data_IF_833946626440
#
_entry.id   IF_833946626440
#
_cell.length_a   1.000
_cell.length_b   1.000
_cell.length_c   1.000
_cell.angle_alpha   90.00
_cell.angle_beta   90.00
_cell.angle_gamma   90.00
#
_symmetry.space_group_name_H-M   'P 1'
#
loop_
_entity.id
_entity.type
_entity.pdbx_description
1 polymer ?
#
# COMPACT_ATOMS: atom_id res chain seq x y z
N UNK A 1 -6.69 -25.36 40.52
CA UNK A 1 -7.45 -26.01 40.34
C UNK A 1 -8.68 -25.42 38.79
N UNK A 2 -8.90 -23.84 39.23
CA UNK A 2 -9.40 -23.18 38.44
C UNK A 2 -8.96 -22.57 37.00
N UNK A 3 -7.23 -22.75 36.93
CA UNK A 3 -6.80 -21.73 36.03
C UNK A 3 -6.80 -22.69 35.02
N UNK A 4 -7.00 -24.47 34.78
CA UNK A 4 -6.70 -25.28 33.70
C UNK A 4 -8.33 -25.33 33.37
N UNK A 5 -9.40 -24.62 34.02
CA UNK A 5 -10.44 -24.75 33.43
C UNK A 5 -11.05 -24.02 32.68
N UNK A 6 -10.67 -22.19 32.68
CA UNK A 6 -10.85 -21.40 32.02
C UNK A 6 -9.34 -21.83 30.30
N UNK A 7 -8.47 -22.38 30.29
CA UNK A 7 -7.84 -22.28 29.85
C UNK A 7 -8.09 -23.08 28.08
N UNK A 8 -9.00 -23.86 28.98
CA UNK A 8 -9.83 -25.32 27.95
C UNK A 8 -10.88 -23.94 27.10
N UNK A 9 -11.39 -23.42 27.71
CA UNK A 9 -12.67 -22.37 26.77
C UNK A 9 -11.65 -21.98 26.13
N UNK A 10 -10.79 -21.27 26.08
CA UNK A 10 -9.90 -20.17 25.48
C UNK A 10 -9.35 -20.66 23.93
N UNK A 11 -8.88 -22.07 24.70
CA UNK A 11 -8.55 -23.10 23.34
C UNK A 11 -9.76 -23.54 22.17
N UNK A 12 -10.92 -23.86 22.98
CA UNK A 12 -12.12 -24.00 22.16
C UNK A 12 -12.21 -22.98 21.07
N UNK A 13 -12.03 -22.15 22.08
CA UNK A 13 -13.29 -20.53 21.25
C UNK A 13 -12.38 -19.97 20.30
N UNK A 14 -10.72 -20.43 20.23
CA UNK A 14 -9.60 -20.58 19.04
C UNK A 14 -9.75 -21.30 17.91
N UNK A 15 -10.57 -22.20 18.26
CA UNK A 15 -10.79 -23.49 17.50
C UNK A 15 -10.95 -23.10 16.18
N UNK A 16 -12.35 -22.41 15.72
CA UNK A 16 -12.89 -21.37 14.50
C UNK A 16 -11.70 -21.35 13.97
N UNK A 17 -11.10 -20.21 14.12
CA UNK A 17 -10.09 -19.08 13.78
C UNK A 17 -8.79 -20.03 13.34
N UNK A 18 -8.46 -20.95 14.35
CA UNK A 18 -7.36 -21.64 14.08
C UNK A 18 -7.50 -22.35 12.57
N UNK A 19 -9.15 -23.32 12.61
CA UNK A 19 -9.21 -24.35 11.87
C UNK A 19 -8.95 -23.47 10.50
N UNK A 20 -9.77 -22.02 10.71
CA UNK A 20 -9.99 -21.18 9.34
C UNK A 20 -8.63 -20.58 8.40
N UNK A 21 -7.77 -20.20 9.85
CA UNK A 21 -6.31 -20.09 8.71
C UNK A 21 -5.47 -21.22 8.26
N UNK A 22 -5.58 -23.11 9.31
CA UNK A 22 -4.99 -23.58 8.60
C UNK A 22 -5.30 -23.99 7.27
N UNK A 23 -7.05 -24.18 7.06
CA UNK A 23 -7.29 -24.42 5.79
C UNK A 23 -7.09 -23.32 4.63
N UNK A 24 -7.16 -22.18 4.76
CA UNK A 24 -7.53 -21.00 3.87
C UNK A 24 -6.11 -20.13 3.74
N UNK A 25 -4.99 -20.76 5.00
CA UNK A 25 -4.02 -19.70 4.68
C UNK A 25 -2.17 -20.80 4.78
N UNK A 26 -2.71 -21.50 6.06
CA UNK A 26 -1.48 -22.85 5.58
C UNK A 26 -1.37 -23.61 4.24
N UNK A 27 -2.59 -24.27 4.10
CA UNK A 27 -2.60 -25.24 3.09
C UNK A 27 -2.61 -25.26 1.61
N UNK A 28 -3.15 -23.58 1.48
CA UNK A 28 -2.46 -23.32 0.31
C UNK A 28 -1.19 -22.93 -0.15
N UNK A 29 -0.18 -22.75 1.27
CA UNK A 29 1.15 -22.49 0.93
C UNK A 29 2.21 -23.95 0.16
N UNK A 30 1.62 -25.03 0.79
CA UNK A 30 1.98 -26.10 -0.11
C UNK A 30 1.88 -25.92 -1.72
N UNK A 31 0.85 -25.23 -2.31
CA UNK A 31 1.42 -24.62 -3.85
C UNK A 31 2.40 -23.89 -4.07
N UNK A 32 3.66 -23.66 -3.26
CA UNK A 32 5.02 -23.14 -3.39
C UNK A 32 5.59 -24.40 -3.76
N UNK A 33 5.38 -25.57 -4.11
CA UNK A 33 5.99 -26.40 -4.55
C UNK A 33 6.27 -26.27 -5.89
N UNK A 34 4.41 -26.01 -6.72
CA UNK A 34 5.01 -25.57 -7.97
C UNK A 34 6.03 -24.72 -8.72
N UNK A 35 6.70 -23.52 -7.69
CA UNK A 35 7.72 -22.67 -8.27
C UNK A 35 8.79 -23.52 -8.55
N UNK A 36 8.90 -24.72 -8.60
CA UNK A 36 10.22 -26.01 -8.82
C UNK A 36 9.65 -26.93 -9.48
N UNK A 37 8.88 -27.09 -9.82
CA UNK A 37 8.18 -27.62 -10.93
C UNK A 37 8.00 -27.54 -12.33
N UNK A 38 8.09 -27.90 -13.06
CA UNK A 38 7.19 -27.92 -14.31
C UNK A 38 5.70 -28.64 -14.20
N UNK A 39 4.47 -27.43 -13.67
CA UNK A 39 3.62 -28.26 -13.13
C UNK A 39 2.59 -28.37 -14.57
N UNK A 40 2.10 -29.16 -14.23
CA UNK A 40 0.68 -29.71 -14.75
C UNK A 40 -0.84 -29.79 -14.33
N UNK A 41 -1.50 -29.02 -14.66
CA UNK A 41 -2.95 -29.64 -13.92
C UNK A 41 -3.64 -30.93 -13.96
N UNK A 42 -3.36 -31.80 -14.99
CA UNK A 42 -3.83 -32.84 -15.31
C UNK A 42 -2.86 -34.11 -14.63
N UNK A 43 -1.83 -33.62 -13.88
CA UNK A 43 -1.25 -34.69 -13.24
C UNK A 43 -1.15 -34.49 -11.88
N UNK A 44 -1.16 -32.90 -11.41
CA UNK A 44 -1.56 -32.39 -10.48
C UNK A 44 -0.18 -32.12 -9.32
N UNK A 45 0.20 -31.25 -8.37
CA UNK A 45 0.72 -31.13 -7.50
C UNK A 45 2.07 -32.31 -7.35
N UNK A 46 1.40 -33.66 -7.10
CA UNK A 46 2.02 -34.52 -6.86
C UNK A 46 2.81 -35.45 -7.71
N UNK A 47 2.42 -35.07 -8.86
CA UNK A 47 2.86 -36.33 -10.14
C UNK A 47 3.93 -35.09 -11.15
N UNK A 48 3.79 -33.76 -10.85
CA UNK A 48 4.29 -32.89 -11.79
C UNK A 48 5.57 -32.82 -11.92
N UNK A 49 6.66 -33.13 -12.90
CA UNK A 49 8.17 -33.38 -12.96
C UNK A 49 8.63 -31.85 -12.14
N UNK A 50 9.85 -32.40 -11.26
CA UNK A 50 10.31 -31.71 -10.62
C UNK A 50 11.68 -30.81 -11.71
N UNK A 51 11.57 -29.62 -11.53
CA UNK A 51 12.78 -28.88 -12.48
C UNK A 51 13.63 -27.66 -11.47
N UNK A 52 13.21 -27.94 -10.12
CA UNK A 52 14.60 -27.04 -9.62
C UNK A 52 14.39 -26.16 -9.68
N UNK A 53 15.50 -25.18 -9.88
CA UNK A 53 15.87 -23.39 -10.02
C UNK A 53 14.95 -23.01 -11.45
N UNK A 54 14.71 -23.99 -12.42
CA UNK A 54 14.68 -23.63 -13.70
C UNK A 54 13.60 -22.02 -13.99
N UNK A 55 12.16 -22.17 -13.38
CA UNK A 55 11.59 -21.41 -13.66
C UNK A 55 12.23 -20.44 -13.10
N UNK A 56 13.14 -20.00 -12.14
CA UNK A 56 13.81 -19.07 -11.65
C UNK A 56 15.00 -18.16 -12.32
N UNK A 57 15.43 -19.72 -13.19
CA UNK A 57 16.33 -19.16 -14.10
C UNK A 57 15.47 -18.02 -15.27
N UNK A 58 15.00 -19.01 -15.60
CA UNK A 58 14.06 -18.31 -16.98
C UNK A 58 13.26 -16.95 -16.77
N UNK A 59 12.66 -16.73 -15.32
CA UNK A 59 12.09 -15.59 -14.86
C UNK A 59 13.20 -14.72 -15.33
N UNK A 60 14.47 -15.02 -14.97
CA UNK A 60 15.46 -13.77 -14.41
C UNK A 60 16.21 -13.43 -16.02
N UNK A 61 15.95 -14.35 -17.31
CA UNK A 61 16.32 -13.94 -18.77
C UNK A 61 14.85 -13.09 -19.27
N UNK A 62 13.52 -12.76 -18.64
CA UNK A 62 12.45 -12.18 -19.26
C UNK A 62 13.03 -10.64 -18.95
N UNK A 63 12.81 -9.83 -20.14
CA UNK A 63 12.91 -8.79 -20.08
C UNK A 63 11.85 -7.70 -19.48
N UNK A 64 10.67 -8.18 -19.04
CA UNK A 64 9.19 -8.28 -18.89
C UNK A 64 9.70 -7.76 -17.64
N UNK A 65 10.17 -9.16 -16.63
CA UNK A 65 10.46 -8.78 -15.27
C UNK A 65 10.99 -7.91 -14.84
N UNK A 66 12.29 -7.44 -15.24
CA UNK A 66 12.90 -6.41 -14.62
C UNK A 66 12.33 -5.24 -15.17
N UNK A 67 11.53 -4.72 -16.19
CA UNK A 67 9.96 -3.76 -16.14
C UNK A 67 9.00 -3.59 -14.87
N UNK A 68 8.61 -5.18 -14.93
CA UNK A 68 7.47 -5.05 -14.05
C UNK A 68 7.82 -4.81 -12.44
N UNK A 69 9.16 -5.10 -12.02
CA UNK A 69 9.73 -4.88 -10.82
C UNK A 69 10.56 -3.52 -10.56
N UNK A 70 10.50 -2.79 -11.69
CA UNK A 70 10.72 -1.47 -11.86
C UNK A 70 9.65 -0.63 -11.45
N UNK A 71 8.48 -0.67 -12.46
CA UNK A 71 7.35 -0.33 -12.23
C UNK A 71 6.54 -0.98 -10.40
N UNK A 72 7.05 -1.73 -10.18
CA UNK A 72 6.11 -2.05 -8.78
C UNK A 72 7.16 -1.10 -7.93
N UNK A 73 8.16 -1.34 -7.73
CA UNK A 73 9.04 -0.09 -6.35
C UNK A 73 8.87 0.91 -6.93
N UNK A 74 9.05 1.84 -8.43
CA UNK A 74 8.45 3.56 -8.77
C UNK A 74 7.17 3.68 -8.13
N UNK A 75 6.02 2.60 -8.06
CA UNK A 75 5.02 3.23 -8.25
C UNK A 75 4.18 2.76 -5.93
N UNK A 76 5.28 1.82 -5.83
CA UNK A 76 5.11 1.67 -4.59
C UNK A 76 5.59 2.76 -3.69
N UNK A 77 6.74 3.36 -3.89
CA UNK A 77 8.33 4.09 -3.28
C UNK A 77 6.93 5.50 -3.40
N UNK A 78 6.34 5.59 -4.63
CA UNK A 78 5.39 7.16 -4.70
C UNK A 78 4.54 7.24 -3.60
N UNK A 79 3.92 6.31 -3.75
CA UNK A 79 2.42 5.78 -2.71
C UNK A 79 3.06 6.22 -1.31
N UNK A 80 4.46 5.48 -1.23
CA UNK A 80 4.71 5.27 0.01
C UNK A 80 5.19 6.86 0.86
N UNK A 81 5.66 7.35 -0.02
CA UNK A 81 6.02 9.02 -0.11
C UNK A 81 5.21 9.66 0.22
N UNK A 82 4.02 9.75 -0.66
CA UNK A 82 2.91 10.18 -0.64
C UNK A 82 1.83 9.96 0.66
N UNK A 83 1.40 9.12 1.13
CA UNK A 83 0.64 8.51 2.03
C UNK A 83 1.70 8.99 3.78
N UNK A 84 2.74 9.40 3.55
CA UNK A 84 3.27 9.78 4.90
C UNK A 84 3.26 11.34 4.71
N UNK A 85 3.52 12.05 3.73
CA UNK A 85 3.68 13.72 3.56
C UNK A 85 2.09 14.27 3.29
N UNK A 86 1.23 13.78 2.41
CA UNK A 86 -0.04 13.97 2.73
C UNK A 86 -0.79 14.09 3.96
N UNK A 87 -1.18 12.91 4.67
CA UNK A 87 -1.85 12.96 5.54
C UNK A 87 -0.92 13.75 7.03
N UNK A 88 0.31 13.86 6.67
CA UNK A 88 0.59 14.79 7.75
C UNK A 88 0.63 15.83 7.71
N UNK A 89 0.90 16.56 6.63
CA UNK A 89 0.43 18.04 6.06
C UNK A 89 -1.27 18.26 6.20
N UNK A 90 -2.31 17.36 5.98
CA UNK A 90 -3.23 17.69 6.28
C UNK A 90 -3.66 17.23 7.81
N UNK A 91 -3.01 16.29 8.63
CA UNK A 91 -3.22 16.61 10.25
C UNK A 91 -2.79 17.68 11.05
N UNK A 92 -1.60 18.24 10.43
CA UNK A 92 -1.42 19.70 10.49
C UNK A 92 -2.06 21.26 10.59
N UNK A 93 -2.75 20.99 9.06
CA UNK A 93 -3.51 21.56 9.20
C UNK A 93 -4.80 21.25 9.72
N UNK A 94 -5.86 20.89 9.78
CA UNK A 94 -6.44 20.42 10.37
C UNK A 94 -6.71 20.56 11.95
N UNK A 95 -5.12 20.14 12.32
CA UNK A 95 -5.27 20.84 13.84
C UNK A 95 -5.16 22.41 13.63
N UNK A 96 -4.48 23.19 13.28
CA UNK A 96 -4.79 24.55 13.43
C UNK A 96 -5.89 25.40 12.64
N UNK A 97 -7.11 24.58 12.42
CA UNK A 97 -8.21 25.36 11.63
C UNK A 97 -8.74 25.66 13.18
N UNK A 98 -8.94 27.20 12.97
CA UNK A 98 -9.84 27.55 14.01
C UNK A 98 -10.94 27.13 14.18
N UNK A 99 -12.05 27.35 12.96
CA UNK A 99 -13.13 27.07 13.01
C UNK A 99 -13.65 25.62 13.55
N UNK A 100 -13.72 25.43 15.00
CA UNK A 100 -13.89 23.49 15.31
C UNK A 100 -15.33 23.35 14.40
N UNK A 101 -16.30 23.97 14.05
CA UNK A 101 -17.05 23.10 13.83
C UNK A 101 -17.39 23.02 12.10
N UNK A 102 -16.03 23.54 11.58
CA UNK A 102 -15.89 22.92 9.96
C UNK A 102 -14.75 21.26 9.81
N UNK A 103 -14.32 20.99 11.41
CA UNK A 103 -13.55 19.77 11.51
C UNK A 103 -14.35 18.43 11.57
N UNK A 104 -15.49 18.54 11.59
CA UNK A 104 -15.69 17.29 11.73
C UNK A 104 -16.33 17.34 9.92
N UNK A 105 -16.99 17.40 9.68
CA UNK A 105 -17.44 18.18 8.34
C UNK A 105 -16.50 17.63 7.18
N UNK A 106 -15.43 18.47 6.94
CA UNK A 106 -14.05 18.24 6.44
C UNK A 106 -13.65 16.80 6.62
N UNK A 107 -13.64 16.16 7.68
CA UNK A 107 -12.84 14.85 8.18
C UNK A 107 -14.03 13.49 7.28
N UNK A 108 -15.28 14.30 7.58
CA UNK A 108 -16.35 12.94 6.91
C UNK A 108 -16.20 13.51 5.45
N UNK A 109 -16.04 14.43 4.69
CA UNK A 109 -15.71 14.40 3.64
C UNK A 109 -14.31 13.92 2.78
N UNK A 110 -13.50 14.08 4.13
CA UNK A 110 -12.15 13.67 3.14
C UNK A 110 -12.35 11.78 3.50
N UNK A 111 -12.42 11.61 4.37
CA UNK A 111 -12.29 10.46 4.82
C UNK A 111 -13.10 9.08 3.98
N UNK A 112 -14.15 9.77 3.43
CA UNK A 112 -15.28 8.87 2.63
C UNK A 112 -14.45 8.15 1.17
N UNK A 113 -13.48 8.86 0.26
CA UNK A 113 -13.11 7.73 -0.70
C UNK A 113 -12.27 6.44 0.18
N UNK A 114 -12.08 6.53 1.22
CA UNK A 114 -11.23 5.19 2.19
C UNK A 114 -12.38 4.19 1.95
N UNK A 115 -12.90 4.19 1.87
CA UNK A 115 -14.46 3.43 2.08
C UNK A 115 -15.31 2.33 1.02
N UNK A 116 -14.72 3.38 -0.39
CA UNK A 116 -14.83 2.86 -1.63
C UNK A 116 -14.15 1.83 -1.93
N UNK A 117 -15.05 0.67 -2.55
CA UNK A 117 -13.48 -0.33 -2.89
C UNK A 117 -13.36 0.21 -4.56
N UNK A 118 -11.58 -0.32 -4.84
CA UNK A 118 -11.36 0.28 -5.74
C UNK A 118 -11.60 -0.43 -7.33
N UNK A 119 -12.59 -1.32 -6.92
CA UNK A 119 -13.99 -1.59 -8.18
C UNK A 119 -14.56 -0.24 -8.65
N UNK A 120 -15.00 0.30 -7.41
CA UNK A 120 -15.89 1.28 -7.19
C UNK A 120 -15.11 2.60 -8.00
N UNK A 121 -13.98 2.83 -7.49
CA UNK A 121 -13.38 4.25 -7.18
C UNK A 121 -12.43 4.06 -8.51
N UNK A 122 -12.32 2.92 -9.39
CA UNK A 122 -11.90 3.17 -10.46
C UNK A 122 -12.72 3.46 -11.67
N UNK A 123 -13.59 2.88 -11.52
CA UNK A 123 -14.19 3.38 -12.40
C UNK A 123 -14.97 4.97 -12.47
N UNK A 124 -14.64 5.71 -11.06
CA UNK A 124 -15.15 7.12 -10.76
C UNK A 124 -13.94 7.73 -11.54
N UNK A 125 -12.68 7.30 -11.16
CA UNK A 125 -11.60 7.75 -12.07
C UNK A 125 -11.50 7.80 -13.04
N UNK A 126 -11.80 6.86 -13.81
CA UNK A 126 -11.86 6.32 -15.04
C UNK A 126 -12.51 7.72 -15.78
N UNK A 127 -13.77 7.75 -15.34
CA UNK A 127 -14.79 8.57 -15.96
C UNK A 127 -14.54 9.97 -15.60
N UNK A 128 -13.71 10.43 -14.67
CA UNK A 128 -13.60 12.01 -13.97
C UNK A 128 -12.49 12.15 -14.99
N UNK A 129 -11.34 11.44 -15.87
CA UNK A 129 -10.03 11.48 -16.65
C UNK A 129 -10.21 10.86 -18.00
N UNK A 130 -11.92 10.51 -18.12
CA UNK A 130 -11.77 9.95 -19.76
C UNK A 130 -11.57 11.29 -20.52
N UNK A 131 -11.39 10.89 -21.81
CA UNK A 131 -11.08 11.50 -22.92
C UNK A 131 -12.33 13.05 -22.72
N UNK A 132 -13.50 13.17 -22.92
CA UNK A 132 -15.05 13.59 -22.71
C UNK A 132 -15.32 13.86 -21.45
N UNK A 133 -14.10 13.61 -20.08
CA UNK A 133 -14.12 13.56 -19.20
C UNK A 133 -14.16 15.11 -18.10
N UNK A 134 -14.99 15.36 -17.10
CA UNK A 134 -14.81 16.90 -16.26
C UNK A 134 -13.70 17.63 -16.25
N UNK A 135 -12.36 16.59 -16.37
CA UNK A 135 -10.99 17.24 -16.21
C UNK A 135 -10.52 18.10 -17.67
N UNK A 136 -11.06 16.93 -18.67
CA UNK A 136 -10.65 17.29 -20.04
C UNK A 136 -11.59 18.41 -20.65
N UNK A 137 -12.77 18.41 -20.52
CA UNK A 137 -13.36 19.66 -20.24
C UNK A 137 -12.85 20.91 -19.78
N UNK A 138 -12.58 21.01 -18.43
CA UNK A 138 -11.15 21.86 -17.94
C UNK A 138 -10.81 22.64 -18.48
N UNK A 139 -9.51 21.19 -18.85
CA UNK A 139 -8.54 22.19 -20.44
C UNK A 139 -8.90 22.50 -21.35
N UNK A 140 -9.72 21.79 -21.57
CA UNK A 140 -10.46 22.22 -23.22
C UNK A 140 -11.03 23.93 -22.74
N UNK A 141 -11.64 24.30 -21.81
CA UNK A 141 -11.83 26.10 -20.90
C UNK A 141 -10.82 26.62 -20.91
N UNK A 142 -9.77 26.23 -20.97
CA UNK A 142 -8.50 27.08 -20.81
C UNK A 142 -7.28 26.99 -22.12
N UNK A 143 -8.11 25.95 -23.18
CA UNK A 143 -7.52 26.58 -24.46
C UNK A 143 -6.65 25.33 -24.95
N UNK A 144 -6.55 24.13 -23.61
CA UNK A 144 -5.80 23.11 -23.92
C UNK A 144 -6.53 21.81 -24.63
N UNK A 145 -5.31 21.28 -25.17
CA UNK A 145 -6.43 19.60 -26.42
C UNK A 145 -6.76 19.04 -24.81
N UNK A 146 -7.22 18.10 -25.28
CA UNK A 146 -8.07 16.98 -24.47
C UNK A 146 -6.78 15.66 -24.31
N UNK A 147 -6.42 15.25 -22.81
CA UNK A 147 -5.42 14.07 -22.97
C UNK A 147 -6.38 12.66 -22.73
N UNK A 148 -5.10 11.65 -23.28
CA UNK A 148 -5.89 10.61 -23.24
C UNK A 148 -4.96 9.89 -21.56
N UNK A 149 -5.46 10.68 -20.59
CA UNK A 149 -4.87 10.26 -19.27
C UNK A 149 -4.68 8.86 -19.07
N UNK A 150 -5.02 7.77 -19.44
CA UNK A 150 -5.25 6.53 -19.20
C UNK A 150 -4.61 5.54 -20.26
N UNK A 151 -4.33 5.92 -21.54
CA UNK A 151 -3.71 5.70 -22.53
C UNK A 151 -1.91 5.94 -22.78
N UNK A 152 -1.61 7.16 -22.37
CA UNK A 152 -0.25 7.28 -22.12
C UNK A 152 0.75 6.82 -21.05
N UNK A 153 1.61 6.27 -21.72
CA UNK A 153 2.76 5.44 -20.51
C UNK A 153 3.53 6.81 -19.52
N UNK A 154 3.52 7.57 -19.91
CA UNK A 154 4.10 8.05 -18.95
C UNK A 154 3.06 9.05 -17.75
N UNK A 155 2.14 8.77 -18.13
CA UNK A 155 1.03 9.75 -16.94
C UNK A 155 0.50 8.67 -15.98
N UNK A 156 0.43 7.45 -16.48
CA UNK A 156 -0.30 6.00 -15.72
C UNK A 156 0.21 6.20 -14.49
N UNK A 157 1.76 6.22 -14.47
CA UNK A 157 2.42 6.06 -12.84
C UNK A 157 1.73 7.34 -11.73
N UNK A 158 2.01 8.46 -12.74
CA UNK A 158 1.59 9.80 -11.20
C UNK A 158 0.24 9.75 -11.09
N UNK A 159 -0.82 8.97 -12.06
CA UNK A 159 -2.11 9.28 -11.92
C UNK A 159 -2.72 7.88 -11.08
N UNK A 160 -1.77 6.91 -10.86
CA UNK A 160 -2.17 5.66 -9.92
C UNK A 160 -1.62 5.88 -8.42
N UNK A 161 -0.28 6.59 -8.37
CA UNK A 161 0.07 7.27 -7.31
C UNK A 161 -0.87 8.48 -6.53
N UNK A 162 -0.93 9.40 -7.65
CA UNK A 162 -2.55 10.06 -7.12
C UNK A 162 -3.28 10.20 -6.32
N UNK A 163 -4.35 9.02 -7.26
CA UNK A 163 -5.23 8.40 -6.95
C UNK A 163 -5.32 7.89 -5.49
N UNK A 164 -4.13 6.72 -5.34
CA UNK A 164 -4.11 6.31 -4.14
C UNK A 164 -3.71 6.83 -2.55
N UNK A 165 -2.89 8.47 -3.02
CA UNK A 165 -2.93 9.41 -1.83
C UNK A 165 -4.38 10.19 -1.74
N UNK A 166 -5.02 10.48 -3.07
CA UNK A 166 -6.46 11.05 -2.39
C UNK A 166 -7.45 9.81 -1.78
N UNK A 167 -7.20 8.73 -2.34
CA UNK A 167 -8.03 7.88 -1.63
C UNK A 167 -7.41 7.50 -0.04
N UNK A 168 -6.66 7.69 0.02
CA UNK A 168 -6.07 7.07 1.58
C UNK A 168 -5.81 8.83 2.49
N UNK A 169 -5.18 9.43 2.41
CA UNK A 169 -4.53 10.81 2.81
C UNK A 169 -5.59 11.18 4.20
N UNK A 170 -6.74 10.83 3.83
CA UNK A 170 -7.66 11.67 4.57
C UNK A 170 -7.83 10.41 6.15
N UNK A 171 -7.97 9.10 5.74
CA UNK A 171 -8.15 8.33 6.74
C UNK A 171 -6.97 8.19 7.20
N UNK A 172 -5.27 8.00 7.10
CA UNK A 172 -4.27 7.84 7.33
C UNK A 172 -3.64 9.03 8.34
N UNK A 173 -4.40 10.07 8.15
CA UNK A 173 -4.65 11.36 8.96
C UNK A 173 -4.75 11.12 10.27
N UNK A 174 -5.52 10.20 10.88
CA UNK A 174 -6.27 9.85 12.30
C UNK A 174 -5.19 9.50 13.03
N UNK A 175 -4.53 8.82 12.53
CA UNK A 175 -2.64 8.30 13.21
C UNK A 175 -1.98 9.67 13.58
N UNK A 176 -1.92 10.56 12.62
CA UNK A 176 -0.97 11.82 12.85
C UNK A 176 -1.66 12.94 13.69
N UNK A 177 -3.31 12.97 14.00
CA UNK A 177 -3.62 13.46 14.75
C UNK A 177 -3.73 13.37 15.81
N UNK A 178 -3.69 11.87 16.30
CA UNK A 178 -3.53 11.29 17.30
C UNK A 178 -2.49 11.70 18.10
N UNK A 179 -1.45 11.71 17.28
CA UNK A 179 0.16 11.77 17.64
C UNK A 179 0.18 13.16 18.26
N UNK A 180 -0.42 14.20 17.35
CA UNK A 180 -0.19 15.70 17.81
C UNK A 180 -0.97 15.86 19.00
N UNK A 181 -2.25 15.23 19.18
CA UNK A 181 -2.93 15.46 21.13
C UNK A 181 -2.14 14.86 21.24
N UNK A 182 -1.44 13.86 21.53
CA UNK A 182 -0.44 13.48 22.47
C UNK A 182 1.04 14.35 23.15
N UNK A 183 1.17 15.64 22.37
CA UNK A 183 2.38 16.54 22.63
C UNK A 183 1.64 17.20 23.91
N UNK A 184 2.71 17.39 24.76
CA UNK A 184 2.18 18.40 26.03
C UNK A 184 2.24 19.83 25.36
N UNK A 185 0.63 19.89 26.01
CA UNK A 185 0.44 21.21 26.02
C UNK A 185 1.09 22.53 26.67
N UNK A 186 1.80 22.25 27.45
CA UNK A 186 2.80 22.74 28.57
C UNK A 186 4.06 23.72 27.26
N UNK A 187 4.72 22.55 26.24
CA UNK A 187 4.93 23.14 25.44
C UNK A 187 4.48 24.71 24.51
N UNK A 188 3.78 24.28 23.90
CA UNK A 188 2.53 24.55 23.14
C UNK A 188 2.33 26.48 24.37
N UNK A 189 2.19 26.31 25.16
CA UNK A 189 2.08 27.36 26.23
C UNK A 189 3.39 28.40 26.33
N UNK A 190 4.33 27.44 26.61
CA UNK A 190 5.86 28.09 27.06
C UNK A 190 6.45 28.74 25.41
N UNK A 191 5.99 27.94 24.31
CA UNK A 191 6.36 28.78 23.31
C UNK A 191 5.36 30.05 23.04
N UNK A 192 4.37 30.03 23.25
CA UNK A 192 3.44 31.26 22.90
C UNK A 192 3.52 32.05 24.02
N UNK A 193 4.61 32.27 25.14
CA UNK A 193 5.14 33.26 26.01
C UNK A 193 6.06 33.46 25.68
N UNK A 194 6.69 32.96 24.98
CA UNK A 194 8.30 33.35 24.11
C UNK A 194 7.94 34.03 22.78
N UNK A 195 6.34 33.84 22.10
CA UNK A 195 6.44 34.73 21.22
C UNK A 195 6.23 34.30 20.24
N UNK A 196 6.12 33.04 19.70
CA UNK A 196 6.01 31.84 18.84
C UNK A 196 4.96 31.67 18.03
N UNK A 197 4.50 32.23 17.38
CA UNK A 197 3.49 32.70 15.81
C UNK A 197 3.07 30.89 15.62
N UNK A 198 2.12 31.07 14.96
CA UNK A 198 1.38 29.40 14.58
C UNK A 198 2.50 28.39 14.01
N UNK A 199 2.88 28.63 12.72
CA UNK A 199 4.15 28.28 12.25
C UNK A 199 5.38 27.86 12.63
N UNK A 200 6.11 28.92 13.62
CA UNK A 200 6.99 28.55 14.26
C UNK A 200 6.70 27.01 15.41
N UNK A 201 5.33 27.16 16.15
CA UNK A 201 4.96 26.28 16.76
C UNK A 201 4.69 25.04 16.35
N UNK A 202 4.47 25.07 15.13
CA UNK A 202 4.56 23.48 14.07
C UNK A 202 5.50 22.78 14.09
N UNK A 203 6.53 23.68 13.41
CA UNK A 203 7.79 23.64 13.34
C UNK A 203 9.00 23.08 14.76
N UNK A 204 8.84 23.54 15.51
CA UNK A 204 9.50 23.44 16.42
C UNK A 204 9.13 23.02 18.10
N UNK A 205 7.47 22.50 17.70
CA UNK A 205 6.93 21.56 19.29
C UNK A 205 6.05 20.84 18.39
N UNK A 206 5.62 21.05 17.40
CA UNK A 206 4.62 20.13 16.88
C UNK A 206 5.25 18.65 15.77
N UNK A 207 6.26 18.90 15.15
CA UNK A 207 6.50 18.12 14.55
C UNK A 207 8.12 17.30 15.30
N UNK A 208 8.55 17.99 15.99
CA UNK A 208 9.38 17.22 16.93
C UNK A 208 8.50 16.29 17.77
N UNK A 209 7.89 16.98 18.40
CA UNK A 209 6.98 16.01 19.07
C UNK A 209 6.54 14.62 18.50
N UNK A 210 6.06 14.71 17.08
CA UNK A 210 5.59 13.40 16.49
C UNK A 210 6.45 12.44 15.86
N UNK A 211 7.60 13.11 15.92
CA UNK A 211 8.71 12.60 14.71
C UNK A 211 8.89 11.08 14.99
N UNK A 212 8.42 10.79 16.33
CA UNK A 212 8.83 9.15 16.72
C UNK A 212 7.77 8.35 15.99
N UNK A 213 7.17 8.73 15.68
CA UNK A 213 5.34 8.45 15.67
C UNK A 213 5.30 8.22 13.54
N UNK A 214 6.07 9.70 12.93
CA UNK A 214 6.39 9.68 11.80
C UNK A 214 7.41 8.64 11.12
N UNK A 215 8.83 8.67 11.93
CA UNK A 215 9.37 7.59 11.84
C UNK A 215 9.27 6.05 11.88
N UNK A 216 8.22 5.94 12.84
CA UNK A 216 8.29 4.64 12.96
C UNK A 216 6.83 4.08 11.83
N UNK A 217 5.76 4.86 11.64
CA UNK A 217 5.00 4.80 10.00
C UNK A 217 6.06 4.97 8.75
N UNK A 218 6.88 5.53 8.32
CA UNK A 218 7.97 5.44 7.20
C UNK A 218 8.66 3.76 7.14
N UNK A 219 9.05 3.55 8.79
CA UNK A 219 9.78 2.55 8.84
C UNK A 219 9.07 1.10 8.45
N UNK A 220 7.56 0.92 9.08
CA UNK A 220 6.54 -0.17 8.90
C UNK A 220 6.09 -0.10 7.32
N UNK A 221 6.57 1.47 6.74
CA UNK A 221 5.60 1.22 5.23
C UNK A 221 7.08 0.64 4.29
N UNK A 222 8.18 0.83 4.70
CA UNK A 222 8.92 -0.40 4.04
C UNK A 222 9.03 -1.94 3.39
N UNK A 223 7.89 -2.24 4.20
CA UNK A 223 7.51 -3.98 3.95
C UNK A 223 6.65 -3.86 3.24
N UNK A 224 6.04 -2.45 2.61
CA UNK A 224 5.10 -2.43 1.48
C UNK A 224 5.61 -2.34 0.42
N UNK A 225 7.24 -1.69 0.09
CA UNK A 225 7.86 -1.29 -1.06
C UNK A 225 7.48 -2.18 -2.51
N UNK A 226 7.15 -3.36 -2.16
CA UNK A 226 6.85 -4.43 -3.24
C UNK A 226 5.26 -4.64 -3.62
N UNK A 227 4.41 -3.82 -2.44
CA UNK A 227 3.34 -3.94 -2.46
C UNK A 227 2.62 -2.76 -3.44
N UNK A 228 2.56 -2.55 -4.62
CA UNK A 228 1.89 -1.50 -5.39
C UNK A 228 0.76 -1.04 -5.51
N UNK A 229 -0.50 -2.22 -5.01
CA UNK A 229 -1.35 -2.40 -5.08
C UNK A 229 -2.35 -3.01 -6.00
N UNK A 230 -2.48 -4.35 -6.59
CA UNK A 230 -3.08 -5.02 -7.20
C UNK A 230 -4.67 -4.61 -7.75
N UNK A 231 -5.30 -3.98 -6.54
CA UNK A 231 -7.05 -4.22 -6.51
C UNK A 231 -7.34 -2.55 -7.55
N UNK A 232 -6.07 -1.90 -7.13
CA UNK A 232 -6.33 0.00 -8.24
C UNK A 232 -5.83 -0.54 -9.47
N UNK A 233 -4.11 -1.22 -9.98
CA UNK A 233 -3.77 -1.01 -10.93
C UNK A 233 -4.53 -2.01 -11.78
N UNK A 234 -4.91 -3.12 -11.51
CA UNK A 234 -5.96 -4.47 -12.57
C UNK A 234 -7.39 -3.46 -12.72
N UNK A 235 -7.85 -2.66 -11.89
CA UNK A 235 -9.14 -1.74 -12.72
C UNK A 235 -9.07 -0.53 -13.45
N UNK A 236 -7.47 0.00 -13.22
CA UNK A 236 -7.12 1.40 -14.17
C UNK A 236 -6.37 0.73 -15.26
N UNK A 237 -5.70 -0.12 -15.12
CA UNK A 237 -4.39 -0.18 -16.40
C UNK A 237 -5.14 -1.01 -17.09
N UNK A 238 -4.44 -0.96 -18.82
CA UNK A 238 -5.08 -1.54 -20.22
C UNK A 238 -3.32 -1.71 -20.85
N UNK A 239 -3.70 -2.35 -21.96
CA UNK A 239 -2.38 -2.76 -22.59
C UNK A 239 -1.34 -1.93 -22.93
N UNK A 240 -1.85 -0.41 -23.26
CA UNK A 240 -1.38 0.29 -23.99
C UNK A 240 -0.09 1.14 -23.00
N UNK A 241 -0.82 1.03 -21.53
CA UNK A 241 0.03 1.52 -20.21
C UNK A 241 0.89 0.31 -19.58
N UNK A 242 1.06 -1.26 -20.07
CA UNK A 242 1.83 -2.21 -19.42
C UNK A 242 3.26 -1.68 -19.40
N UNK A 243 3.56 -0.70 -20.15
CA UNK A 243 5.26 -0.62 -19.86
C UNK A 243 5.30 0.75 -19.05
N UNK A 244 4.66 1.07 -17.89
CA UNK A 244 4.69 1.80 -16.75
C UNK A 244 3.57 1.27 -15.82
N UNK A 245 2.87 0.54 -16.23
CA UNK A 245 1.47 -0.03 -14.98
C UNK A 245 1.84 -1.09 -14.50
N UNK A 246 1.99 -1.88 -15.43
CA UNK A 246 1.74 -3.29 -15.04
C UNK A 246 3.22 -3.52 -14.11
N UNK A 247 2.57 -4.40 -12.66
CA UNK A 247 3.43 -4.34 -11.47
C UNK A 247 3.58 -6.00 -11.22
N UNK A 248 4.38 -6.60 -10.16
CA UNK A 248 4.55 -7.88 -10.00
C UNK A 248 3.13 -8.43 -9.65
N UNK A 249 2.17 -8.43 -8.94
CA UNK A 249 0.97 -8.87 -8.94
C UNK A 249 -0.32 -9.17 -10.42
N UNK A 250 -0.30 -7.78 -10.95
CA UNK A 250 -0.97 -8.07 -12.02
C UNK A 250 0.00 -8.76 -13.12
N UNK A 251 1.39 -8.69 -13.19
CA UNK A 251 1.97 -9.95 -14.21
C UNK A 251 2.04 -10.79 -13.38
N UNK A 252 1.39 -11.68 -12.23
CA UNK A 252 1.19 -12.78 -11.78
C UNK A 252 0.12 -13.33 -12.17
N UNK A 253 -0.93 -12.83 -11.70
CA UNK A 253 -1.92 -12.68 -12.21
C UNK A 253 -2.21 -13.00 -14.03
N UNK A 254 -1.79 -12.69 -14.67
CA UNK A 254 -1.68 -12.27 -16.15
C UNK A 254 -1.41 -13.72 -16.70
N UNK A 255 -0.26 -13.93 -16.47
CA UNK A 255 0.79 -14.95 -16.24
C UNK A 255 0.08 -16.43 -15.79
N UNK A 256 0.02 -16.27 -14.38
CA UNK A 256 -0.72 -17.39 -13.71
C UNK A 256 -2.01 -17.74 -13.67
N UNK A 257 -2.93 -17.13 -14.04
CA UNK A 257 -4.92 -17.40 -14.11
C UNK A 257 -4.85 -17.40 -15.59
N UNK A 258 -4.26 -16.17 -16.53
CA UNK A 258 -4.97 -15.62 -17.52
C UNK A 258 -4.22 -17.07 -18.77
N UNK A 259 -2.59 -17.19 -18.56
CA UNK A 259 -1.95 -17.60 -19.51
C UNK A 259 -1.73 -18.81 -18.74
N UNK A 260 -2.05 -19.38 -17.42
CA UNK A 260 -2.14 -21.04 -17.56
C UNK A 260 -0.58 -21.18 -17.18
N UNK A 261 0.14 -20.53 -17.05
CA UNK A 261 1.45 -20.34 -16.85
C UNK A 261 2.19 -20.23 -15.30
N UNK A 262 1.36 -21.73 -14.20
CA UNK A 262 1.53 -21.89 -13.09
C UNK A 262 2.64 -21.80 -12.11
N UNK A 263 3.26 -22.33 -12.56
CA UNK A 263 4.71 -22.83 -12.27
C UNK A 263 5.66 -21.32 -12.20
N UNK A 264 6.04 -20.88 -13.15
CA UNK A 264 6.34 -19.33 -13.44
C UNK A 264 6.22 -18.64 -12.91
N UNK A 265 4.54 -18.34 -12.81
CA UNK A 265 3.61 -17.27 -11.64
C UNK A 265 3.76 -17.39 -10.50
N UNK A 266 4.05 -18.92 -9.56
CA UNK A 266 4.08 -19.32 -8.45
C UNK A 266 6.00 -18.58 -7.84
N UNK A 267 6.79 -19.07 -8.96
CA UNK A 267 8.60 -18.43 -8.59
C UNK A 267 8.31 -16.73 -8.75
N UNK A 268 8.09 -16.14 -9.63
CA UNK A 268 7.95 -14.72 -9.35
C UNK A 268 6.69 -14.66 -8.23
N UNK A 269 5.82 -14.81 -8.21
CA UNK A 269 5.43 -14.71 -6.22
C UNK A 269 5.79 -15.19 -5.26
N UNK A 270 6.86 -16.39 -5.33
CA UNK A 270 7.58 -16.49 -4.32
C UNK A 270 8.89 -16.02 -4.51
N UNK A 271 9.61 -15.25 -5.25
CA UNK A 271 10.41 -14.14 -5.57
C UNK A 271 10.19 -12.80 -4.30
N UNK A 272 8.71 -12.40 -4.90
CA UNK A 272 8.17 -11.33 -4.29
C UNK A 272 8.22 -11.70 -3.10
N UNK A 273 8.26 -12.92 -2.61
CA UNK A 273 7.81 -13.06 -0.69
C UNK A 273 8.98 -12.93 -0.80
N UNK A 274 10.04 -13.69 -0.68
CA UNK A 274 11.15 -13.95 -0.10
C UNK A 274 11.87 -12.08 0.00
N UNK A 275 11.69 -11.25 -1.05
CA UNK A 275 12.39 -10.28 -0.76
C UNK A 275 11.52 -9.19 0.22
N UNK A 276 10.12 -9.14 0.60
CA UNK A 276 9.74 -8.51 0.91
C UNK A 276 9.60 -9.08 2.60
N UNK A 277 9.65 -10.25 2.98
CA UNK A 277 10.17 -10.58 4.27
C UNK A 277 11.10 -10.31 4.51
N UNK A 278 12.89 -10.39 3.54
CA UNK A 278 14.02 -9.54 4.27
C UNK A 278 13.84 -7.83 4.67
N UNK A 279 12.86 -7.23 3.44
CA UNK A 279 12.52 -5.79 3.74
C UNK A 279 11.65 -5.37 4.94
N UNK A 280 10.67 -6.44 5.07
CA UNK A 280 9.95 -6.63 6.49
C UNK A 280 10.97 -6.41 8.07
N UNK A 281 11.94 -7.36 7.70
CA UNK A 281 12.61 -8.17 8.97
C UNK A 281 13.55 -6.45 8.58
N UNK A 282 14.24 -5.98 7.66
CA UNK A 282 15.08 -4.87 8.16
C UNK A 282 14.47 -3.80 8.41
N UNK A 283 13.20 -3.61 8.09
CA UNK A 283 12.55 -2.86 8.08
C UNK A 283 11.95 -2.31 10.10
N UNK A 284 11.79 -3.86 10.33
CA UNK A 284 11.39 -3.77 11.94
C UNK A 284 13.39 -3.57 12.66
N UNK A 285 14.49 -3.92 12.17
CA UNK A 285 15.47 -3.92 12.70
C UNK A 285 15.81 -2.41 12.78
N UNK A 286 15.64 -1.76 11.69
CA UNK A 286 15.73 0.20 11.35
C UNK A 286 14.46 0.54 12.86
N UNK A 287 13.46 -0.20 12.73
CA UNK A 287 12.45 0.73 13.58
C UNK A 287 12.95 0.32 15.27
N UNK A 288 13.52 -0.47 15.37
CA UNK A 288 14.06 -1.08 16.79
C UNK A 288 15.36 0.28 16.96
N UNK A 289 15.94 0.17 16.52
CA UNK A 289 17.11 0.99 16.31
C UNK A 289 16.94 2.39 16.29
N UNK A 290 16.46 2.87 15.79
CA UNK A 290 15.99 4.80 15.50
C UNK A 290 14.73 4.85 16.60
N UNK A 291 14.02 3.99 16.71
CA UNK A 291 12.86 4.66 17.32
C UNK A 291 12.86 4.49 18.72
N UNK A 292 13.61 2.73 18.92
CA UNK A 292 13.20 2.41 20.36
C UNK A 292 11.90 1.46 20.73
N UNK A 293 11.13 1.51 19.60
CA UNK A 293 10.22 0.99 19.49
C UNK A 293 10.16 -0.82 19.46
N UNK A 294 10.02 -1.42 20.39
CA UNK A 294 10.62 -3.14 20.53
C UNK A 294 8.65 -3.65 19.94
N UNK A 295 8.93 -4.27 18.84
CA UNK A 295 7.47 -4.77 18.87
C UNK A 295 7.32 -6.37 19.39
N UNK A 296 8.15 -6.78 19.80
CA UNK A 296 8.27 -7.99 20.95
C UNK A 296 9.69 -8.04 21.75
#
# INVERSE_FOLDING_TARGET
MYIKRFVKHYYIMLVPAFLWLFFFSIVPMFGIVMAFQDYNPGQGILHSKFVGLANFKYMFQMSDITQVLRNTVTIAVGKIIGNIIFPLIFALLLNELALKRLKRPIQTIVYLPYFLSWVILAKIVLNIFCYTGPINHLIQLFGGDPINFFGEAKLFQPLVIGTDIWKGFGYNTVVYLAAILGVDKTLYEAAAADGAGRFMRIWHVTLPGIRTTVALLAILSLGNVLNAGFDQIYNLYNPLVYSTGDIIDTWVYRAGLQNLQYSLATAVGLFKSVISLVLITVGYWLADKFTGYKLF
#
